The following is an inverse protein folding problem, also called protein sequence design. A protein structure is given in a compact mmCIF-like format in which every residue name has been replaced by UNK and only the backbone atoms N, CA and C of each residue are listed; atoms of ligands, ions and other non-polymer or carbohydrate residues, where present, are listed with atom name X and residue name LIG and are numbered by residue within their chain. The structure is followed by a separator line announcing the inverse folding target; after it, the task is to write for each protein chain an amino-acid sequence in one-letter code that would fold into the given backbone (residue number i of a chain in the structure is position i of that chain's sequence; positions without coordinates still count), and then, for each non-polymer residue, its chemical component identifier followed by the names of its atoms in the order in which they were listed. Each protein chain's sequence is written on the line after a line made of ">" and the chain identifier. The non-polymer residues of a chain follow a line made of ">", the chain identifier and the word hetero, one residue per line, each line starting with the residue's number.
data_IF_654312338319
#
_entry.id   IF_654312338319
#
_cell.length_a   1.000
_cell.length_b   1.000
_cell.length_c   1.000
_cell.angle_alpha   90.00
_cell.angle_beta   90.00
_cell.angle_gamma   90.00
#
_symmetry.space_group_name_H-M   'P 1'
#
loop_
_entity.id
_entity.type
_entity.pdbx_description
1 polymer ?
#
# COMPACT_ATOMS: atom_id res chain seq x y z
N UNK A 1 10.20 -11.69 -26.29
CA UNK A 1 9.42 -12.21 -25.32
C UNK A 1 9.56 -11.04 -24.50
N UNK A 2 8.10 -10.62 -23.68
CA UNK A 2 8.25 -9.60 -22.87
C UNK A 2 8.95 -10.01 -21.02
N UNK A 3 9.46 -9.23 -20.77
CA UNK A 3 10.03 -9.51 -19.28
C UNK A 3 8.97 -9.23 -18.40
N UNK A 4 8.12 -10.25 -17.63
CA UNK A 4 7.29 -10.33 -16.72
C UNK A 4 7.79 -9.53 -15.82
N UNK A 5 6.77 -8.29 -15.18
CA UNK A 5 7.25 -7.46 -14.32
C UNK A 5 6.96 -7.73 -12.99
N UNK A 6 7.77 -7.84 -12.29
CA UNK A 6 7.65 -8.32 -10.81
C UNK A 6 6.42 -7.62 -10.11
N UNK A 7 5.32 -8.32 -9.73
CA UNK A 7 4.42 -7.87 -8.78
C UNK A 7 4.34 -8.31 -7.86
N UNK A 8 4.17 -7.13 -6.70
CA UNK A 8 4.54 -7.19 -5.00
C UNK A 8 2.98 -7.11 -4.52
N UNK A 9 2.55 -7.82 -3.76
CA UNK A 9 1.73 -7.64 -2.83
C UNK A 9 1.80 -7.02 -1.38
N UNK A 10 1.57 -5.84 -1.06
CA UNK A 10 1.70 -4.92 0.17
C UNK A 10 0.39 -4.75 0.73
N UNK A 11 0.41 -4.75 2.14
CA UNK A 11 -0.84 -4.42 3.04
C UNK A 11 -0.42 -3.06 3.48
N UNK A 12 -1.94 -2.91 2.96
CA UNK A 12 -2.15 -0.82 3.39
C UNK A 12 -3.19 -1.22 4.97
N UNK A 13 -1.89 -0.56 5.85
CA UNK A 13 -3.21 -0.38 7.06
C UNK A 13 -3.33 1.15 7.56
N UNK A 14 -4.63 0.90 8.24
CA UNK A 14 -5.11 2.01 8.63
C UNK A 14 -4.20 2.92 9.93
N UNK A 15 -4.17 4.24 9.93
CA UNK A 15 -3.65 4.75 10.57
C UNK A 15 -4.23 5.19 12.07
N UNK A 16 -5.79 4.89 12.41
CA UNK A 16 -6.81 4.92 13.10
C UNK A 16 -7.27 3.92 13.77
N UNK A 17 -6.96 2.51 12.85
CA UNK A 17 -8.27 1.01 13.20
C UNK A 17 -7.24 0.24 13.15
N UNK A 18 -7.61 -1.15 13.25
CA UNK A 18 -7.22 -2.34 12.95
C UNK A 18 -7.33 -2.54 11.97
N UNK A 19 -7.82 -1.70 10.81
CA UNK A 19 -8.63 -2.72 9.24
C UNK A 19 -7.63 -2.13 8.86
N UNK A 20 -7.48 -3.02 7.62
CA UNK A 20 -5.97 -3.36 6.50
C UNK A 20 -6.73 -3.49 5.03
N UNK A 21 -6.19 -3.22 4.03
CA UNK A 21 -6.26 -3.70 2.69
C UNK A 21 -4.98 -4.23 2.03
N UNK A 22 -5.37 -5.37 1.02
CA UNK A 22 -4.30 -6.09 0.36
C UNK A 22 -4.41 -5.48 -0.80
N UNK A 23 -3.30 -4.86 -1.53
CA UNK A 23 -2.77 -4.57 -2.68
C UNK A 23 -1.98 -5.18 -3.75
N UNK A 24 -1.58 -4.93 -4.81
CA UNK A 24 -0.90 -5.41 -5.70
C UNK A 24 -0.44 -4.38 -6.62
N UNK A 25 1.14 -4.26 -6.02
CA UNK A 25 2.14 -3.10 -7.02
C UNK A 25 3.11 -3.72 -7.59
N UNK A 26 3.58 -2.69 -8.75
CA UNK A 26 4.39 -3.21 -9.98
C UNK A 26 6.17 -2.14 -9.13
N UNK A 27 6.96 -3.43 -9.03
CA UNK A 27 8.28 -3.04 -8.53
C UNK A 27 8.74 -1.84 -9.29
N UNK A 28 8.31 -1.39 -10.50
CA UNK A 28 8.80 -0.52 -11.86
C UNK A 28 8.42 0.81 -10.90
N UNK A 29 7.14 0.57 -10.51
CA UNK A 29 6.13 1.96 -9.99
C UNK A 29 7.36 2.45 -8.84
N UNK A 30 8.29 1.91 -8.18
CA UNK A 30 9.02 2.13 -7.07
C UNK A 30 9.91 3.38 -6.96
N UNK A 31 9.83 4.00 -8.38
CA UNK A 31 10.92 5.19 -8.64
C UNK A 31 10.66 6.40 -9.21
N UNK A 32 8.96 6.73 -8.77
CA UNK A 32 9.20 7.95 -8.16
C UNK A 32 9.63 9.20 -7.25
N UNK A 33 9.99 10.79 -7.08
CA UNK A 33 10.72 10.94 -6.18
C UNK A 33 10.25 11.31 -4.24
N UNK A 34 10.47 9.78 -4.03
CA UNK A 34 10.71 10.15 -2.37
C UNK A 34 11.61 8.60 -2.41
N UNK A 35 12.61 8.96 -1.96
CA UNK A 35 13.76 7.73 -1.91
C UNK A 35 13.38 6.80 -1.14
N UNK A 36 12.41 6.08 -0.39
CA UNK A 36 12.06 5.13 0.35
C UNK A 36 10.53 4.73 -0.02
N UNK A 37 10.08 4.10 -1.26
CA UNK A 37 9.25 3.40 -1.62
C UNK A 37 7.89 3.09 -1.03
N UNK A 38 7.59 3.41 -0.21
CA UNK A 38 6.43 3.30 0.35
C UNK A 38 5.23 4.60 -0.07
N UNK A 39 3.88 3.86 -0.51
CA UNK A 39 2.68 4.68 -0.79
C UNK A 39 2.57 4.66 0.91
N UNK A 40 2.98 6.22 0.80
CA UNK A 40 2.32 6.80 2.53
C UNK A 40 1.46 7.98 1.91
N UNK A 41 -0.13 7.85 2.81
CA UNK A 41 -1.07 8.72 2.49
C UNK A 41 -1.92 8.90 1.65
N UNK A 42 -1.98 7.74 0.76
CA UNK A 42 -3.34 7.50 0.27
C UNK A 42 -4.43 7.32 1.42
N UNK A 43 -5.82 7.93 1.14
CA UNK A 43 -6.86 8.13 1.95
C UNK A 43 -7.56 6.93 1.23
N UNK A 44 -8.22 6.07 1.90
CA UNK A 44 -8.96 4.66 1.98
C UNK A 44 -10.04 5.14 2.59
N UNK A 45 -11.18 5.22 2.62
CA UNK A 45 -12.39 4.34 3.55
C UNK A 45 -12.22 3.28 4.39
N UNK A 46 -12.37 3.48 5.85
CA UNK A 46 -12.11 3.13 6.90
C UNK A 46 -13.60 2.49 7.65
N UNK A 47 -14.37 0.97 7.36
CA UNK A 47 -15.45 0.64 8.04
C UNK A 47 -15.37 0.94 9.35
N UNK A 48 -14.44 0.51 10.12
CA UNK A 48 -14.45 0.46 11.61
C UNK A 48 -15.21 2.09 11.92
N UNK A 49 -14.65 2.88 11.36
CA UNK A 49 -14.57 4.28 11.79
C UNK A 49 -15.74 5.59 11.19
N UNK A 50 -16.07 4.50 9.67
CA UNK A 50 -16.72 5.13 9.11
C UNK A 50 -16.33 6.44 7.92
N UNK A 51 -14.95 6.80 8.13
CA UNK A 51 -14.55 7.86 7.29
C UNK A 51 -13.63 6.90 6.62
N UNK A 52 -13.21 8.23 5.16
CA UNK A 52 -11.89 8.27 4.84
C UNK A 52 -10.95 8.81 5.79
N UNK A 53 -9.59 7.78 5.83
CA UNK A 53 -8.48 7.83 6.88
C UNK A 53 -7.40 7.19 6.31
N UNK A 54 -6.05 7.92 6.43
CA UNK A 54 -4.94 7.76 5.59
C UNK A 54 -4.56 6.44 5.97
N UNK A 55 -4.04 5.38 4.84
CA UNK A 55 -3.44 4.31 5.50
C UNK A 55 -1.91 4.17 4.44
N UNK A 56 -1.02 3.37 5.56
CA UNK A 56 0.05 3.45 5.35
C UNK A 56 0.46 2.33 5.03
N UNK A 57 1.58 1.72 3.91
CA UNK A 57 1.99 0.69 3.87
C UNK A 57 3.03 -0.28 4.57
N UNK A 58 2.78 -1.36 4.81
CA UNK A 58 3.07 -2.50 5.80
C UNK A 58 4.04 -3.38 4.58
N UNK A 59 5.19 -4.04 4.84
CA UNK A 59 5.31 -5.38 4.47
C UNK A 59 4.63 -6.87 5.01
N UNK A 60 4.36 -7.48 4.37
CA UNK A 60 3.59 -8.70 4.47
C UNK A 60 4.43 -9.37 5.04
N UNK A 61 4.87 -9.95 6.33
CA UNK A 61 5.52 -11.32 6.98
C UNK A 61 4.75 -11.75 6.61
N UNK A 62 5.63 -12.74 6.23
CA UNK A 62 5.51 -14.55 5.71
C UNK A 62 5.30 -14.78 7.38
#
# INVERSE_FOLDING_TARGET
>A
MAKKNKIVKVRLVSTKSSHFYTTTKSTKMIGGPKKDGKLSGLKKYDPVIRKHVEYVEKKISK
#
